data_IF_410641963977
#
_entry.id   IF_410641963977
#
_cell.length_a   1.000
_cell.length_b   1.000
_cell.length_c   1.000
_cell.angle_alpha   90.00
_cell.angle_beta   90.00
_cell.angle_gamma   90.00
#
_symmetry.space_group_name_H-M   'P 1'
#
loop_
_entity.id
_entity.type
_entity.pdbx_description
1 polymer ?
#
# COMPACT_ATOMS: atom_id res chain seq x y z
N UNK A 1 12.91 -13.80 13.67
CA UNK A 1 11.52 -12.43 13.48
C UNK A 1 11.85 -12.67 12.25
N UNK A 2 10.69 -13.07 11.44
CA UNK A 2 10.97 -12.55 9.34
C UNK A 2 10.76 -11.59 9.38
N UNK A 3 11.34 -10.44 8.56
CA UNK A 3 11.16 -9.24 7.68
C UNK A 3 10.26 -9.52 6.20
N UNK A 4 9.39 -8.62 6.04
CA UNK A 4 8.23 -8.47 5.75
C UNK A 4 8.34 -7.24 4.28
N UNK A 5 8.92 -7.31 2.98
CA UNK A 5 8.10 -5.95 1.88
C UNK A 5 6.88 -5.86 1.62
N UNK A 6 6.34 -5.59 2.13
CA UNK A 6 5.16 -4.79 1.72
C UNK A 6 4.67 -3.85 0.96
N UNK A 7 3.85 -3.92 -0.46
CA UNK A 7 3.39 -2.86 -1.39
C UNK A 7 1.97 -2.81 -0.54
N UNK A 8 1.26 -1.45 -0.26
CA UNK A 8 0.13 -1.28 -0.54
C UNK A 8 -0.05 -0.19 -1.37
N UNK A 9 -1.36 -0.08 -1.89
CA UNK A 9 -2.39 1.25 -2.55
C UNK A 9 -2.64 2.05 -1.25
N UNK A 10 -2.32 3.26 -1.93
CA UNK A 10 -2.16 4.78 -1.23
C UNK A 10 -3.87 4.79 -1.21
N UNK A 11 -4.36 5.79 0.06
CA UNK A 11 -5.50 5.92 0.43
C UNK A 11 -5.74 7.06 -0.57
N UNK A 12 -5.98 6.46 -2.08
CA UNK A 12 -6.74 7.24 -2.96
C UNK A 12 -7.67 5.94 -3.44
N UNK A 13 -9.43 6.20 -3.08
CA UNK A 13 -10.16 5.47 -3.07
C UNK A 13 -10.03 4.81 -4.00
N UNK A 14 -10.26 3.24 -4.11
CA UNK A 14 -10.24 2.03 -5.07
C UNK A 14 -11.75 2.61 -6.29
N UNK A 15 -11.17 3.02 -7.25
CA UNK A 15 -12.15 3.87 -8.59
C UNK A 15 -13.11 2.73 -8.21
N UNK A 16 -14.31 2.84 -7.84
CA UNK A 16 -15.47 1.74 -8.15
C UNK A 16 -16.19 2.30 -9.34
N UNK A 17 -15.51 1.56 -10.10
CA UNK A 17 -16.03 1.06 -11.28
C UNK A 17 -17.27 -0.09 -11.35
N UNK A 18 -18.22 0.38 -10.59
CA UNK A 18 -19.61 -0.19 -10.80
C UNK A 18 -20.52 0.21 -11.82
N UNK A 19 -20.64 0.00 -13.06
CA UNK A 19 -21.50 0.65 -14.05
C UNK A 19 -22.91 1.48 -13.82
N UNK A 20 -22.97 2.55 -13.69
CA UNK A 20 -24.46 2.81 -14.07
C UNK A 20 -24.63 3.92 -14.87
N UNK A 21 -25.18 3.88 -15.65
CA UNK A 21 -25.65 4.79 -16.86
C UNK A 21 -26.40 6.30 -16.85
N UNK A 22 -26.58 6.79 -17.41
CA UNK A 22 -27.22 8.10 -17.94
C UNK A 22 -26.96 9.51 -16.52
N UNK A 23 -26.92 10.45 -17.32
CA UNK A 23 -27.32 11.33 -18.63
C UNK A 23 -27.03 12.83 -18.53
N UNK A 24 -26.97 13.43 -19.99
CA UNK A 24 -27.16 14.28 -19.50
C UNK A 24 -26.41 15.97 -19.86
N UNK A 25 -25.86 16.15 -20.86
CA UNK A 25 -25.97 18.04 -21.15
C UNK A 25 -24.70 19.06 -20.97
N UNK A 26 -23.89 18.91 -21.69
CA UNK A 26 -23.55 20.52 -22.50
C UNK A 26 -22.55 21.46 -21.58
N UNK A 27 -21.67 21.71 -22.41
CA UNK A 27 -20.54 23.19 -21.82
C UNK A 27 -19.08 22.31 -21.82
N UNK A 28 -18.34 22.54 -22.56
CA UNK A 28 -16.83 21.90 -23.12
C UNK A 28 -16.22 22.68 -22.40
N UNK A 29 -15.30 22.20 -21.05
CA UNK A 29 -13.99 22.07 -20.51
C UNK A 29 -13.46 20.51 -20.81
N UNK A 30 -12.75 20.64 -21.76
CA UNK A 30 -11.60 19.42 -21.90
C UNK A 30 -10.47 19.97 -20.91
N UNK A 31 -10.55 19.94 -19.96
CA UNK A 31 -9.00 19.24 -19.26
C UNK A 31 -9.06 18.38 -18.22
N UNK A 32 -8.57 17.46 -17.81
CA UNK A 32 -8.08 16.57 -17.35
C UNK A 32 -9.39 15.24 -17.10
N UNK A 33 -9.26 14.81 -18.01
CA UNK A 33 -10.09 12.98 -17.06
C UNK A 33 -9.32 12.66 -16.10
N UNK A 34 -9.36 13.13 -14.80
CA UNK A 34 -9.40 12.92 -13.38
C UNK A 34 -9.13 11.22 -13.28
N UNK A 35 -8.03 10.79 -14.45
CA UNK A 35 -7.77 9.51 -13.94
C UNK A 35 -7.01 9.12 -12.63
N UNK A 36 -7.76 9.25 -11.42
CA UNK A 36 -7.04 8.84 -10.15
C UNK A 36 -5.88 8.47 -10.12
N UNK A 37 -4.67 9.19 -10.01
CA UNK A 37 -3.14 8.57 -10.29
C UNK A 37 -3.35 7.29 -8.99
N UNK A 38 -3.12 5.79 -9.14
CA UNK A 38 -3.40 4.82 -8.59
C UNK A 38 -1.52 5.11 -8.00
N UNK A 39 -1.89 5.51 -6.37
CA UNK A 39 -0.63 5.27 -5.49
C UNK A 39 -0.16 4.46 -4.72
N UNK A 40 1.21 3.55 -5.11
CA UNK A 40 1.30 2.62 -3.97
C UNK A 40 2.50 3.15 -3.11
N UNK A 41 2.45 2.67 -2.17
CA UNK A 41 3.44 2.48 -1.05
C UNK A 41 4.27 1.23 -0.18
N UNK A 42 5.05 1.45 -0.10
CA UNK A 42 6.22 0.60 0.36
C UNK A 42 5.69 0.63 2.05
N UNK A 43 6.01 -0.91 2.77
CA UNK A 43 6.19 -0.57 4.08
C UNK A 43 7.03 -2.07 4.17
N UNK A 44 7.67 -2.00 4.77
CA UNK A 44 9.02 -3.14 5.32
C UNK A 44 9.31 -3.13 7.33
N UNK A 45 9.73 -4.27 6.95
CA UNK A 45 9.15 -4.53 8.68
C UNK A 45 8.88 -5.41 8.70
N UNK A 46 8.34 -5.98 10.75
CA UNK A 46 8.21 -7.20 10.83
C UNK A 46 7.09 -7.37 11.08
N UNK A 47 6.38 -8.80 10.53
CA UNK A 47 5.09 -9.02 10.96
C UNK A 47 4.86 -9.34 12.34
N UNK A 48 3.64 -8.65 13.08
CA UNK A 48 3.36 -9.34 14.40
C UNK A 48 2.40 -10.22 14.65
N UNK A 49 1.13 -9.67 14.09
CA UNK A 49 0.10 -10.66 13.79
C UNK A 49 -0.32 -10.82 12.14
N UNK A 50 -1.33 -11.79 12.09
CA UNK A 50 -2.06 -11.91 10.93
C UNK A 50 -3.39 -12.66 11.20
N UNK A 51 -4.67 -12.04 11.08
CA UNK A 51 -5.95 -12.42 11.40
C UNK A 51 -6.57 -13.29 9.98
N UNK A 52 -5.93 -12.70 8.87
CA UNK A 52 -6.64 -12.91 7.57
C UNK A 52 -7.28 -11.80 6.85
N UNK A 53 -7.84 -10.43 7.61
CA UNK A 53 -8.56 -9.24 7.01
C UNK A 53 -6.89 -8.28 7.17
N UNK A 54 -6.27 -8.48 8.35
CA UNK A 54 -5.47 -7.27 8.83
C UNK A 54 -4.38 -7.84 9.05
N UNK A 55 -2.99 -7.10 8.29
CA UNK A 55 -1.67 -7.35 8.75
C UNK A 55 -0.80 -6.36 9.86
N UNK A 56 -0.91 -6.73 10.77
CA UNK A 56 -0.09 -6.34 11.92
C UNK A 56 0.87 -6.42 11.89
N UNK A 57 1.97 -5.37 11.44
CA UNK A 57 3.45 -5.24 11.63
C UNK A 57 3.45 -3.85 12.56
N UNK A 58 4.98 -4.51 12.56
CA UNK A 58 6.22 -3.20 13.29
C UNK A 58 7.14 -2.35 12.16
N UNK A 59 6.90 -1.70 11.19
CA UNK A 59 7.74 -0.86 10.17
C UNK A 59 9.16 -0.50 10.76
N UNK A 60 9.93 -0.79 10.55
CA UNK A 60 11.82 -0.66 10.26
C UNK A 60 11.21 1.09 10.16
N UNK A 61 13.03 1.27 11.53
CA UNK A 61 13.19 2.64 10.91
C UNK A 61 14.25 2.84 9.70
N UNK A 62 14.13 3.61 8.86
CA UNK A 62 14.60 3.98 7.97
C UNK A 62 16.12 4.17 8.43
N UNK A 63 17.06 3.85 7.65
CA UNK A 63 18.66 3.75 8.15
C UNK A 63 19.23 4.86 7.79
N UNK A 64 18.58 5.84 7.49
CA UNK A 64 19.00 7.50 7.69
C UNK A 64 18.52 8.58 8.71
N UNK A 65 17.59 7.84 9.41
CA UNK A 65 16.55 8.82 10.30
C UNK A 65 15.39 9.18 9.68
N UNK A 66 15.30 9.57 8.96
CA UNK A 66 14.18 10.12 7.99
C UNK A 66 12.48 9.89 8.22
N UNK A 67 12.81 8.40 8.95
CA UNK A 67 11.41 7.79 9.31
C UNK A 67 11.56 6.99 10.54
N UNK A 68 10.91 7.02 11.08
CA UNK A 68 11.15 6.51 12.61
C UNK A 68 10.01 4.68 12.66
N UNK A 69 10.48 3.41 13.65
CA UNK A 69 9.98 2.93 13.78
C UNK A 69 8.67 3.06 14.37
N UNK A 70 7.21 2.48 13.44
CA UNK A 70 5.79 3.00 13.22
C UNK A 70 4.93 1.09 13.58
N UNK A 71 4.41 1.19 14.25
CA UNK A 71 3.26 0.22 14.34
C UNK A 71 2.40 0.12 13.21
N UNK A 72 1.65 -0.46 12.50
CA UNK A 72 1.20 -0.28 11.66
C UNK A 72 -0.24 -1.66 11.21
N UNK A 73 -0.92 -1.39 10.91
CA UNK A 73 -2.56 -2.20 10.07
C UNK A 73 -2.77 -2.22 8.75
N UNK A 74 -2.45 -2.47 8.33
CA UNK A 74 -2.88 -3.02 6.89
C UNK A 74 -3.65 -3.76 6.79
N UNK A 75 -5.15 -3.54 5.89
CA UNK A 75 -6.14 -4.27 5.10
C UNK A 75 -5.96 -5.34 3.91
N UNK A 76 -6.23 -6.64 4.17
CA UNK A 76 -5.69 -7.46 3.40
C UNK A 76 -5.97 -6.65 1.84
N UNK A 77 -7.06 -6.17 1.42
CA UNK A 77 -8.08 -5.15 0.16
C UNK A 77 -6.90 -4.25 -0.23
N UNK A 78 -5.71 -3.44 0.69
CA UNK A 78 -4.91 -2.71 0.11
C UNK A 78 -3.31 -3.77 -0.53
N UNK A 79 -3.18 -4.80 -0.09
CA UNK A 79 -1.97 -5.26 -0.30
C UNK A 79 -2.14 -5.81 -1.19
N UNK A 80 -0.91 -5.38 -2.24
CA UNK A 80 -0.90 -5.98 -3.52
C UNK A 80 0.51 -6.62 -3.84
N UNK A 81 1.26 -6.78 -2.90
CA UNK A 81 2.73 -7.56 -2.77
C UNK A 81 2.81 -7.47 -1.64
N UNK A 82 2.97 -9.30 -0.97
CA UNK A 82 3.76 -9.66 0.29
C UNK A 82 5.14 -10.35 -0.51
N UNK A 83 5.84 -9.90 0.18
CA UNK A 83 7.36 -10.34 -0.18
C UNK A 83 7.98 -10.92 1.24
N UNK A 84 8.88 -12.01 1.16
CA UNK A 84 9.87 -12.42 2.42
C UNK A 84 10.76 -11.59 2.29
N UNK A 85 12.24 -10.74 2.96
CA UNK A 85 12.87 -10.27 2.71
C UNK A 85 14.10 -11.52 3.49
N UNK A 86 14.59 -12.45 2.42
CA UNK A 86 15.74 -13.61 2.78
C UNK A 86 16.83 -12.68 3.84
N UNK A 87 17.55 -13.40 4.84
CA UNK A 87 18.60 -13.31 5.98
C UNK A 87 19.64 -13.17 4.75
N UNK A 88 20.76 -11.89 4.90
CA UNK A 88 21.82 -12.30 4.22
C UNK A 88 22.78 -12.94 4.43
N UNK A 89 23.61 -13.79 3.60
CA UNK A 89 24.51 -14.88 4.27
C UNK A 89 25.79 -14.07 4.14
N UNK A 90 26.28 -14.37 5.37
CA UNK A 90 27.32 -13.69 6.30
C UNK A 90 28.81 -14.33 5.15
N UNK A 91 29.35 -13.56 4.54
CA UNK A 91 30.25 -14.26 3.93
C UNK A 91 31.32 -14.14 5.51
N UNK A 92 31.76 -14.58 5.65
CA UNK A 92 32.98 -15.05 6.85
C UNK A 92 34.69 -15.15 5.89
#
# INVERSE_FOLDING_TARGET
MRTYKIAQLGCGERLQNAGSAQANNDSAKTDDANTQKIEYHDAIGHVISWDGATLHLMRDAAANGSRPEQEMFINARAIVRLKPIPERKHRS
#
